data_IF_642354360234
#
_entry.id   IF_642354360234
#
_cell.length_a   1.000
_cell.length_b   1.000
_cell.length_c   1.000
_cell.angle_alpha   90.00
_cell.angle_beta   90.00
_cell.angle_gamma   90.00
#
_symmetry.space_group_name_H-M   'P 1'
#
loop_
_entity.id
_entity.type
_entity.pdbx_description
1 polymer ?
#
# COMPACT_ATOMS: atom_id res chain seq x y z
N UNK A 1 18.71 -13.66 -3.70
CA UNK A 1 19.18 -12.96 -5.04
C UNK A 1 18.02 -13.70 -5.75
N UNK A 2 17.86 -12.07 -6.75
CA UNK A 2 16.62 -11.93 -7.34
C UNK A 2 16.15 -13.19 -8.16
N UNK A 3 15.05 -13.63 -8.62
CA UNK A 3 14.79 -15.10 -9.64
C UNK A 3 14.76 -14.48 -11.37
N UNK A 4 14.69 -13.16 -11.37
CA UNK A 4 15.01 -12.88 -12.51
C UNK A 4 16.16 -12.29 -12.77
N UNK A 5 17.21 -12.33 -13.86
CA UNK A 5 18.59 -11.37 -13.96
C UNK A 5 18.92 -10.94 -12.34
N UNK A 6 20.31 -9.79 -12.95
CA UNK A 6 20.52 -9.14 -11.86
C UNK A 6 20.58 -8.26 -11.35
N UNK A 7 20.33 -7.37 -10.30
CA UNK A 7 19.89 -6.12 -9.98
C UNK A 7 20.90 -5.60 -8.67
N UNK A 8 21.08 -4.61 -8.79
CA UNK A 8 21.47 -4.21 -7.22
C UNK A 8 20.51 -3.76 -6.06
N UNK A 9 21.28 -4.22 -4.80
CA UNK A 9 20.11 -4.65 -4.06
C UNK A 9 18.60 -3.29 -3.83
N UNK A 10 19.06 -2.36 -3.80
CA UNK A 10 18.58 -0.79 -4.38
C UNK A 10 18.01 -0.64 -5.39
N UNK A 11 18.40 -1.48 -6.49
CA UNK A 11 17.49 -1.24 -7.87
C UNK A 11 16.05 -1.87 -7.84
N UNK A 12 14.97 -1.39 -7.15
CA UNK A 12 13.59 -1.91 -7.23
C UNK A 12 12.78 -1.80 -8.49
N UNK A 13 13.45 -0.98 -9.58
CA UNK A 13 13.05 -1.12 -10.82
C UNK A 13 13.26 -1.76 -11.57
N UNK A 14 14.79 -2.15 -12.06
CA UNK A 14 15.53 -2.37 -13.02
C UNK A 14 14.96 -3.84 -14.05
N UNK A 15 14.25 -4.43 -12.83
CA UNK A 15 13.49 -5.74 -13.50
C UNK A 15 12.06 -4.82 -14.54
N UNK A 16 11.55 -3.79 -14.31
CA UNK A 16 10.98 -3.26 -15.66
C UNK A 16 11.74 -3.08 -16.78
N UNK A 17 13.05 -3.17 -17.18
CA UNK A 17 13.66 -2.82 -18.17
C UNK A 17 13.38 -4.76 -18.79
N UNK A 18 12.96 -5.41 -18.38
CA UNK A 18 12.87 -7.16 -18.86
C UNK A 18 11.43 -6.67 -19.71
N UNK A 19 10.44 -5.92 -19.44
CA UNK A 19 9.79 -6.24 -19.82
C UNK A 19 9.30 -4.29 -20.71
N UNK A 20 9.62 -3.66 -21.07
CA UNK A 20 9.62 -1.74 -21.01
C UNK A 20 8.24 -1.72 -21.43
N UNK A 21 7.32 -2.27 -21.84
CA UNK A 21 6.09 -1.18 -22.18
C UNK A 21 5.62 -1.53 -21.04
N UNK A 22 5.14 -2.87 -20.34
CA UNK A 22 4.16 -3.17 -19.21
C UNK A 22 5.09 -2.37 -18.16
N UNK A 23 6.04 -2.63 -18.10
CA UNK A 23 6.98 -1.79 -16.43
C UNK A 23 6.67 -0.18 -16.94
N UNK A 24 6.45 0.34 -17.92
CA UNK A 24 6.70 1.80 -18.07
C UNK A 24 5.16 2.04 -17.51
N UNK A 25 4.23 1.27 -17.88
CA UNK A 25 2.72 1.99 -17.99
C UNK A 25 2.26 1.39 -16.24
N UNK A 26 3.04 0.36 -15.81
CA UNK A 26 3.20 -0.11 -14.15
C UNK A 26 3.74 1.14 -13.71
N UNK A 27 4.88 1.49 -13.67
CA UNK A 27 5.46 2.67 -13.41
C UNK A 27 4.18 4.02 -13.34
N UNK A 28 3.98 4.24 -14.54
CA UNK A 28 2.86 5.48 -14.47
C UNK A 28 1.93 5.15 -13.97
N UNK A 29 0.94 3.92 -13.36
CA UNK A 29 -0.11 4.09 -12.50
C UNK A 29 0.90 3.69 -10.99
N UNK A 30 2.28 3.53 -10.82
CA UNK A 30 1.91 3.65 -9.31
C UNK A 30 2.42 5.19 -9.20
N UNK A 31 3.04 5.97 -9.96
CA UNK A 31 3.39 7.14 -9.67
C UNK A 31 1.69 7.51 -9.45
N UNK A 32 1.06 7.80 -10.33
CA UNK A 32 -0.20 8.01 -10.22
C UNK A 32 -0.86 7.95 -8.51
N UNK A 33 -0.99 6.32 -8.34
CA UNK A 33 -1.30 6.29 -7.07
C UNK A 33 -0.66 6.74 -5.68
N UNK A 34 0.52 7.23 -6.39
CA UNK A 34 1.48 8.42 -4.68
C UNK A 34 1.36 9.72 -5.09
N UNK A 35 1.13 10.30 -5.98
CA UNK A 35 0.94 11.66 -6.49
C UNK A 35 -0.51 12.31 -6.66
N UNK A 36 -1.46 11.69 -7.18
CA UNK A 36 -2.95 11.96 -7.46
C UNK A 36 -3.91 11.22 -6.15
N UNK A 37 -3.45 10.43 -5.65
CA UNK A 37 -4.34 10.03 -4.63
C UNK A 37 -4.81 10.90 -3.50
N UNK A 38 -6.48 10.70 -3.63
CA UNK A 38 -7.23 12.12 -2.65
C UNK A 38 -6.92 11.46 -1.12
N UNK A 39 -7.03 10.36 -0.55
CA UNK A 39 -6.88 9.85 0.60
C UNK A 39 -5.87 10.85 1.38
N UNK A 40 -6.37 10.63 2.77
CA UNK A 40 -5.63 11.49 3.61
C UNK A 40 -4.61 10.39 3.84
N UNK A 41 -2.95 11.43 3.95
CA UNK A 41 -1.97 10.29 3.73
C UNK A 41 -2.05 9.28 4.89
N UNK A 42 -2.20 9.56 5.87
CA UNK A 42 -2.25 9.09 7.32
C UNK A 42 -3.44 7.43 6.94
N UNK A 43 -4.61 7.46 6.49
CA UNK A 43 -5.34 6.83 6.18
C UNK A 43 -4.72 5.66 4.91
N UNK A 44 -4.15 6.52 3.57
CA UNK A 44 -3.80 5.73 2.88
C UNK A 44 -1.99 5.23 3.23
N UNK A 45 -2.03 5.27 3.79
CA UNK A 45 -0.33 4.44 4.25
C UNK A 45 -0.77 3.46 5.39
N UNK A 46 -1.84 3.86 6.58
CA UNK A 46 -1.92 2.54 7.62
C UNK A 46 -2.52 1.31 6.28
N UNK A 47 -3.41 1.72 5.18
CA UNK A 47 -3.72 0.84 4.17
C UNK A 47 -2.57 -0.07 3.48
N UNK A 48 -1.57 1.12 3.39
CA UNK A 48 -0.18 0.39 2.70
C UNK A 48 -0.15 -0.66 3.41
N UNK A 49 0.34 -0.10 4.85
CA UNK A 49 1.40 -1.01 5.86
C UNK A 49 0.61 -2.11 5.67
N UNK A 50 -0.82 -2.22 6.07
CA UNK A 50 -1.41 -3.97 6.07
C UNK A 50 -1.34 -4.50 5.01
N UNK A 51 -1.10 -4.13 3.61
CA UNK A 51 -0.66 -5.07 2.76
C UNK A 51 0.37 -5.53 2.57
N UNK A 52 1.54 -4.47 2.87
CA UNK A 52 2.90 -4.94 3.10
C UNK A 52 3.42 -5.63 3.79
N UNK A 53 2.52 -6.11 5.34
CA UNK A 53 2.71 -6.83 6.14
C UNK A 53 2.10 -8.32 5.14
N UNK A 54 0.68 -8.45 4.92
CA UNK A 54 0.17 -9.25 4.27
C UNK A 54 0.98 -10.03 3.16
N UNK A 55 1.52 -9.30 2.46
CA UNK A 55 2.73 -9.69 1.16
C UNK A 55 3.80 -10.45 1.65
N UNK A 56 3.95 -10.16 2.95
CA UNK A 56 5.14 -10.51 3.39
C UNK A 56 6.82 -9.62 2.54
N UNK A 57 6.27 -8.19 2.60
CA UNK A 57 7.32 -7.84 1.50
C UNK A 57 8.36 -6.57 2.34
N UNK A 58 9.24 -7.24 2.47
CA UNK A 58 10.16 -6.52 3.80
C UNK A 58 10.62 -5.35 3.03
N UNK A 59 10.88 -4.37 1.17
CA UNK A 59 11.04 -3.42 1.56
C UNK A 59 9.76 -2.57 1.43
N UNK A 60 8.64 -3.03 1.83
CA UNK A 60 7.16 -2.38 1.37
C UNK A 60 6.96 -1.73 2.88
N UNK A 61 6.99 -3.16 3.72
CA UNK A 61 7.10 -2.75 5.00
C UNK A 61 8.24 -1.33 5.21
N UNK A 62 9.23 -1.23 5.04
CA UNK A 62 10.44 -0.86 5.55
C UNK A 62 9.95 0.99 4.82
N UNK A 63 8.79 0.56 3.63
CA UNK A 63 8.59 1.72 2.75
C UNK A 63 8.24 3.21 3.95
N UNK A 64 8.81 4.58 3.49
CA UNK A 64 8.36 5.29 4.05
C UNK A 64 7.76 6.87 3.12
N UNK A 65 6.81 7.63 3.68
CA UNK A 65 6.55 8.52 3.00
C UNK A 65 7.45 10.13 3.53
N UNK A 66 7.96 10.98 2.72
CA UNK A 66 8.91 12.22 3.17
C UNK A 66 7.50 12.97 3.64
N UNK A 67 6.13 13.22 2.94
CA UNK A 67 5.25 13.76 3.57
C UNK A 67 4.47 13.37 4.87
N UNK A 68 5.21 12.41 5.29
CA UNK A 68 4.51 11.62 6.66
C UNK A 68 4.49 12.28 7.46
N UNK A 69 5.82 12.64 8.10
CA UNK A 69 5.67 13.20 9.27
C UNK A 69 5.04 14.61 10.05
N UNK A 70 4.72 15.39 9.02
CA UNK A 70 4.31 16.62 8.50
C UNK A 70 2.30 16.05 8.50
N UNK A 71 2.34 15.03 8.36
CA UNK A 71 0.69 14.60 8.27
C UNK A 71 0.68 13.45 9.12
N UNK A 72 1.00 13.78 10.12
CA UNK A 72 0.78 13.07 11.24
C UNK A 72 1.34 10.94 11.40
N UNK A 73 2.21 10.94 10.01
CA UNK A 73 2.28 9.54 10.12
C UNK A 73 3.83 9.45 10.60
N UNK A 74 4.26 8.94 11.85
CA UNK A 74 5.34 8.58 12.18
C UNK A 74 5.72 7.02 12.28
N UNK A 75 6.37 6.84 13.32
CA UNK A 75 6.62 5.40 13.33
C UNK A 75 5.69 4.74 14.67
N UNK A 76 4.62 5.25 15.36
CA UNK A 76 4.26 4.82 16.40
C UNK A 76 2.97 4.04 15.41
N UNK A 77 2.33 5.03 14.15
CA UNK A 77 1.39 4.13 12.94
C UNK A 77 1.82 2.92 12.79
N UNK A 78 3.64 2.82 12.42
CA UNK A 78 3.57 1.77 11.60
C UNK A 78 4.00 0.19 12.98
N UNK A 79 4.38 0.87 13.73
CA UNK A 79 4.72 -0.36 15.28
C UNK A 79 3.29 -1.02 15.44
N UNK A 80 1.85 -0.43 15.16
CA UNK A 80 0.67 -0.57 15.51
C UNK A 80 -0.15 -1.26 14.44
N UNK A 81 0.55 -1.33 13.28
CA UNK A 81 -0.57 -1.77 12.49
C UNK A 81 -0.85 -3.22 12.27
N UNK A 82 -0.34 -4.18 13.31
CA UNK A 82 -1.28 -5.17 14.09
C UNK A 82 -2.30 -5.32 14.00
N UNK A 83 -2.11 -4.13 15.37
CA UNK A 83 -3.23 -3.63 15.81
C UNK A 83 -4.46 -2.98 15.47
N UNK A 84 -4.60 -2.87 14.14
CA UNK A 84 -5.60 -1.81 13.05
C UNK A 84 -6.57 -1.87 14.07
N UNK A 85 -7.18 -2.92 14.27
CA UNK A 85 -8.35 -3.07 15.02
C UNK A 85 -8.82 -2.53 16.13
N UNK A 86 -7.71 -2.42 17.55
CA UNK A 86 -8.44 -2.08 18.46
C UNK A 86 -6.98 -1.12 19.01
N UNK A 87 -6.13 -0.46 18.51
CA UNK A 87 -5.23 0.28 19.00
C UNK A 87 -6.11 1.82 18.51
N UNK A 88 -6.18 2.55 20.49
CA UNK A 88 -7.01 3.94 20.23
C UNK A 88 -6.49 4.59 19.27
N UNK A 89 -5.04 4.93 18.90
CA UNK A 89 -4.87 5.89 17.81
C UNK A 89 -4.95 5.86 16.48
N UNK A 90 -5.77 4.71 16.15
CA UNK A 90 -6.43 5.46 14.50
C UNK A 90 -7.64 5.53 14.67
N UNK A 91 -8.39 6.62 13.92
CA UNK A 91 -9.31 6.82 13.31
C UNK A 91 -10.43 6.23 12.97
N UNK A 92 -11.64 6.14 12.59
CA UNK A 92 -12.56 4.94 12.19
C UNK A 92 -12.46 4.88 10.90
N UNK A 93 -12.23 6.03 10.18
CA UNK A 93 -11.75 6.07 8.83
C UNK A 93 -10.43 5.34 8.17
N UNK A 94 -9.45 5.20 8.91
CA UNK A 94 -8.32 4.69 9.11
C UNK A 94 -8.89 2.91 9.30
N UNK A 95 -9.38 2.69 10.37
CA UNK A 95 -9.57 1.28 10.89
C UNK A 95 -10.46 0.74 9.62
N UNK A 96 -11.08 1.70 8.88
CA UNK A 96 -12.02 0.94 7.85
C UNK A 96 -11.35 0.78 6.82
N UNK A 97 -10.33 1.07 6.21
CA UNK A 97 -9.33 1.59 5.52
C UNK A 97 -8.79 0.45 5.27
N UNK A 98 -8.00 0.27 6.54
CA UNK A 98 -6.91 -0.73 7.11
C UNK A 98 -8.03 -2.25 6.59
N UNK A 99 -9.21 -2.14 7.25
CA UNK A 99 -9.98 -3.36 6.74
C UNK A 99 -10.35 -3.47 5.58
N UNK A 100 -10.72 -2.74 4.74
CA UNK A 100 -10.84 -3.07 3.54
C UNK A 100 -9.58 -3.62 2.81
N UNK A 101 -8.16 -3.08 3.03
CA UNK A 101 -6.91 -3.39 2.58
C UNK A 101 -6.48 -4.92 2.71
N UNK A 102 -6.86 -5.30 4.06
CA UNK A 102 -6.95 -6.74 4.58
C UNK A 102 -7.34 -7.78 4.02
N UNK A 103 -8.97 -7.19 3.55
CA UNK A 103 -10.01 -7.98 3.28
C UNK A 103 -9.58 -7.99 1.90
N UNK A 104 -9.47 -6.96 1.24
CA UNK A 104 -8.82 -7.02 -0.43
C UNK A 104 -7.99 -8.05 -0.43
N UNK A 105 -6.98 -8.29 0.08
CA UNK A 105 -6.14 -9.17 0.32
C UNK A 105 -6.19 -10.74 0.49
N UNK A 106 -7.10 -10.72 1.03
CA UNK A 106 -7.03 -11.81 1.85
C UNK A 106 -8.34 -12.65 1.39
N UNK A 107 -9.51 -11.52 1.50
CA UNK A 107 -10.99 -12.38 1.51
C UNK A 107 -12.20 -11.93 0.65
N UNK A 108 -11.29 -11.14 -0.50
CA UNK A 108 -12.32 -9.91 -1.36
C UNK A 108 -14.03 -10.66 -1.70
N UNK A 109 -13.98 -12.08 -1.84
CA UNK A 109 -15.45 -12.23 -2.20
C UNK A 109 -16.07 -11.97 -0.89
N UNK A 110 -15.60 -12.13 0.41
CA UNK A 110 -16.49 -11.95 1.69
C UNK A 110 -16.73 -10.88 1.96
N UNK A 111 -15.25 -9.46 1.46
CA UNK A 111 -15.79 -8.29 1.65
C UNK A 111 -16.86 -7.96 0.68
N UNK A 112 -16.84 -8.53 -0.84
CA UNK A 112 -17.93 -7.52 -1.37
C UNK A 112 -19.43 -7.72 -0.98
N UNK A 113 -19.54 -8.94 0.01
CA UNK A 113 -20.80 -9.59 0.08
C UNK A 113 -21.47 -8.49 2.36
N UNK A 114 -20.63 -8.10 1.92
CA UNK A 114 -20.61 -7.65 3.56
C UNK A 114 -21.60 -6.42 3.94
N UNK A 115 -22.65 -6.18 3.58
CA UNK A 115 -23.13 -4.90 3.81
C UNK A 115 -23.14 -4.00 4.70
N UNK A 116 -22.80 -4.83 6.14
CA UNK A 116 -22.56 -4.27 7.33
C UNK A 116 -21.66 -3.06 7.08
N UNK A 117 -20.35 -3.98 6.52
CA UNK A 117 -18.83 -2.83 5.93
C UNK A 117 -19.66 -2.11 5.24
N UNK A 118 -20.08 -2.26 4.50
CA UNK A 118 -20.19 -0.67 3.29
C UNK A 118 -20.91 0.31 3.51
N UNK A 119 -21.74 -0.58 4.39
CA UNK A 119 -22.76 0.73 4.98
C UNK A 119 -22.07 1.55 6.03
N UNK A 120 -21.00 0.94 6.49
CA UNK A 120 -20.07 1.89 7.60
C UNK A 120 -19.08 2.96 6.98
N UNK A 121 -18.74 2.08 5.59
CA UNK A 121 -17.64 2.87 4.62
C UNK A 121 -18.22 3.96 4.17
N UNK A 122 -19.41 3.84 3.48
CA UNK A 122 -20.68 5.16 3.23
C UNK A 122 -20.45 6.45 3.88
N UNK A 123 -20.23 6.00 5.28
CA UNK A 123 -20.59 7.38 6.61
C UNK A 123 -18.81 7.71 6.63
N UNK A 124 -17.79 7.54 5.95
CA UNK A 124 -16.55 7.95 5.67
C UNK A 124 -15.91 8.39 4.76
N UNK A 125 -16.49 7.74 3.27
CA UNK A 125 -15.75 7.51 2.08
C UNK A 125 -17.00 8.09 1.32
N UNK A 126 -16.33 8.87 0.53
CA UNK A 126 -16.86 9.15 -0.82
C UNK A 126 -16.81 7.87 -1.70
N UNK A 127 -17.10 7.63 -2.76
CA UNK A 127 -17.07 6.75 -3.98
C UNK A 127 -15.43 7.19 -4.40
N UNK A 128 -15.18 8.45 -4.56
CA UNK A 128 -13.85 8.52 -5.53
C UNK A 128 -12.73 8.38 -4.45
N UNK A 129 -12.99 8.69 -3.11
CA UNK A 129 -11.76 8.36 -1.71
C UNK A 129 -12.28 5.96 -2.12
N UNK A 130 -12.89 5.82 -1.99
CA UNK A 130 -13.22 4.31 -2.42
C UNK A 130 -12.59 3.62 -3.44
N UNK A 131 -12.33 4.57 -4.40
CA UNK A 131 -11.88 4.02 -5.64
C UNK A 131 -10.59 4.16 -5.77
N UNK A 132 -9.92 5.44 -4.90
CA UNK A 132 -8.61 5.96 -4.70
C UNK A 132 -8.27 4.44 -3.78
N UNK A 133 -8.81 4.49 -2.68
CA UNK A 133 -8.37 3.57 -1.75
C UNK A 133 -8.21 1.76 -3.12
N UNK A 134 -9.05 1.15 -3.38
CA UNK A 134 -9.38 0.16 -3.87
C UNK A 134 -8.16 0.19 -5.18
N UNK A 135 -7.77 1.19 -6.35
CA UNK A 135 -6.52 1.09 -6.98
C UNK A 135 -5.54 0.89 -6.42
N UNK A 136 -5.29 1.94 -5.23
CA UNK A 136 -4.20 1.45 -4.49
C UNK A 136 -3.69 0.62 -3.98
N UNK A 137 -4.75 -0.36 -3.12
CA UNK A 137 -4.98 -1.77 -2.97
C UNK A 137 -3.98 -2.93 -3.43
N UNK A 138 -4.99 -2.59 -5.05
CA UNK A 138 -4.79 -3.33 -6.22
C UNK A 138 -2.97 -3.23 -6.85
N UNK A 139 -2.42 -1.82 -6.64
CA UNK A 139 -1.09 -1.77 -7.17
C UNK A 139 0.03 -2.81 -5.65
N UNK A 140 -0.61 -2.52 -4.41
CA UNK A 140 0.38 -2.68 -3.52
C UNK A 140 0.19 -4.13 -3.43
N UNK A 141 -1.03 -4.74 -3.55
CA UNK A 141 -1.03 -6.31 -3.64
C UNK A 141 -0.44 -7.18 -4.86
N UNK A 142 -0.26 -5.99 -5.64
CA UNK A 142 0.25 -6.83 -7.50
C UNK A 142 1.95 -6.78 -7.16
N UNK A 143 2.57 -5.28 -6.58
CA UNK A 143 3.74 -5.14 -6.46
C UNK A 143 4.48 -5.58 -5.52
N UNK A 144 3.66 -5.84 -4.28
CA UNK A 144 4.00 -6.50 -3.26
C UNK A 144 4.68 -7.82 -3.44
N UNK A 145 3.63 -8.58 -3.88
CA UNK A 145 3.93 -10.10 -4.45
C UNK A 145 4.66 -9.91 -5.35
N UNK A 146 4.94 -9.49 -6.56
CA UNK A 146 6.09 -9.66 -7.49
C UNK A 146 7.49 -9.59 -6.63
N UNK A 147 7.27 -8.21 -6.02
CA UNK A 147 8.93 -8.17 -5.24
C UNK A 147 9.03 -9.28 -4.07
N UNK A 148 8.21 -9.33 -3.08
CA UNK A 148 8.65 -10.86 -2.58
C UNK A 148 8.94 -11.93 -3.39
N UNK A 149 7.90 -12.46 -4.49
CA UNK A 149 8.01 -13.58 -5.18
C UNK A 149 9.76 -13.87 -6.20
N UNK A 150 9.98 -12.24 -6.64
CA UNK A 150 10.95 -12.38 -7.08
C UNK A 150 12.43 -12.05 -6.86
N UNK A 151 12.09 -12.27 -5.37
CA UNK A 151 13.01 -11.70 -4.26
C UNK A 151 14.01 -10.52 -4.49
N UNK A 152 13.43 -9.14 -4.98
CA UNK A 152 13.85 -8.19 -5.54
C UNK A 152 13.65 -7.10 -4.27
N UNK A 153 14.87 -6.41 -3.91
CA UNK A 153 14.75 -5.52 -2.61
C UNK A 153 14.40 -5.72 -1.52
N UNK A 154 14.32 -6.42 -1.34
CA UNK A 154 14.45 -7.78 0.30
C UNK A 154 15.05 -7.32 1.61
N UNK A 155 15.93 -5.88 0.74
CA UNK A 155 16.74 -5.98 1.83
C UNK A 155 16.37 -3.59 2.18
N UNK A 156 16.01 -3.65 1.13
CA UNK A 156 16.11 -2.11 1.07
C UNK A 156 15.22 -1.71 1.91
N UNK A 157 15.05 0.27 1.90
CA UNK A 157 14.23 0.67 2.40
C UNK A 157 14.58 1.99 1.38
N UNK A 158 13.02 2.04 1.50
CA UNK A 158 12.38 3.04 0.35
C UNK A 158 11.81 4.51 1.06
N UNK A 159 11.88 5.51 0.49
CA UNK A 159 11.77 6.63 0.80
C UNK A 159 10.52 7.26 -0.43
N UNK A 160 9.16 7.13 -0.38
CA UNK A 160 8.32 7.93 -1.50
C UNK A 160 8.37 9.22 -1.35
N UNK A 161 9.09 9.77 -2.36
CA UNK A 161 9.54 12.01 -2.73
C UNK A 161 8.27 12.00 -2.24
N UNK A 162 8.53 13.47 -1.87
CA UNK A 162 7.75 14.17 -1.72
C UNK A 162 6.42 14.80 -2.48
N UNK A 163 5.30 15.13 -2.37
CA UNK A 163 4.66 15.28 -3.94
C UNK A 163 4.65 16.94 -4.26
N UNK A 164 5.65 17.89 -3.81
CA UNK A 164 5.52 19.40 -3.39
C UNK A 164 4.88 20.58 -3.50
#
# INVERSE_FOLDING_TARGET
MSRIGTFADDDLAGWFAKSPDIGGALGGFSQAVYTKNRLPLRTRELARAVIAHRNECVVCVNTRDEDGPAAGVDEELYEHVHEWRTWPGYSEQERLAAEFADRFATAHTALRDDEDFWSRCAEHFSDELLADLALSCALWVGMGRVLRTLDIGQACKLTIPSRG
#
